data_IF_183076660509
#
_entry.id   IF_183076660509
#
_cell.length_a   1.000
_cell.length_b   1.000
_cell.length_c   1.000
_cell.angle_alpha   90.00
_cell.angle_beta   90.00
_cell.angle_gamma   90.00
#
_symmetry.space_group_name_H-M   'P 1'
#
loop_
_entity.id
_entity.type
_entity.pdbx_description
1 polymer ?
#
# COMPACT_ATOMS: atom_id res chain seq x y z
N UNK A 1 -11.79 8.98 -43.93
CA UNK A 1 -11.83 7.95 -43.39
C UNK A 1 -11.30 8.77 -41.59
N UNK A 2 -12.46 8.35 -40.93
CA UNK A 2 -12.70 9.05 -39.58
C UNK A 2 -11.96 7.41 -38.19
N UNK A 3 -10.88 7.89 -37.81
CA UNK A 3 -10.17 6.64 -36.96
C UNK A 3 -11.29 6.64 -35.61
N UNK A 4 -12.34 6.13 -35.05
CA UNK A 4 -12.66 6.69 -33.82
C UNK A 4 -11.73 6.18 -33.30
N UNK A 5 -10.94 6.95 -32.07
CA UNK A 5 -10.40 7.24 -31.29
C UNK A 5 -10.88 6.09 -30.17
N UNK A 6 -10.33 5.09 -29.59
CA UNK A 6 -10.55 4.49 -28.59
C UNK A 6 -11.59 4.67 -27.29
N UNK A 7 -12.60 4.81 -27.20
CA UNK A 7 -12.76 5.42 -25.99
C UNK A 7 -12.94 4.08 -25.07
N UNK A 8 -12.19 4.82 -23.92
CA UNK A 8 -11.79 3.63 -22.93
C UNK A 8 -13.15 3.91 -21.79
N UNK A 9 -14.35 2.88 -21.42
CA UNK A 9 -14.43 3.16 -20.46
C UNK A 9 -14.18 4.09 -18.97
N UNK A 10 -14.65 5.13 -18.73
CA UNK A 10 -14.61 5.80 -17.46
C UNK A 10 -14.36 4.44 -16.03
N UNK A 11 -13.20 4.48 -15.96
CA UNK A 11 -12.63 3.78 -15.07
C UNK A 11 -13.42 4.26 -13.77
N UNK A 12 -14.02 3.10 -12.99
CA UNK A 12 -14.52 3.94 -11.74
C UNK A 12 -13.88 4.20 -11.00
N UNK A 13 -13.32 4.93 -10.95
CA UNK A 13 -12.09 6.18 -9.69
C UNK A 13 -12.69 6.07 -7.97
N UNK A 14 -14.11 5.01 -7.87
CA UNK A 14 -14.70 5.33 -6.55
C UNK A 14 -14.42 3.58 -6.31
N UNK A 15 -13.52 2.65 -7.15
CA UNK A 15 -13.39 1.38 -6.37
C UNK A 15 -12.10 1.00 -6.75
N UNK A 16 -10.73 1.83 -6.95
CA UNK A 16 -9.51 1.16 -7.61
C UNK A 16 -8.79 1.00 -6.42
N UNK A 17 -8.53 -0.40 -6.32
CA UNK A 17 -8.04 -1.71 -5.23
C UNK A 17 -6.31 -1.31 -5.80
N UNK A 18 -5.56 -1.10 -5.08
CA UNK A 18 -4.09 -1.31 -6.28
C UNK A 18 -3.64 -2.80 -5.01
N UNK A 19 -2.97 -3.61 -5.95
CA UNK A 19 -2.45 -4.67 -5.51
C UNK A 19 -0.92 -4.86 -5.31
N UNK A 20 -0.39 -5.32 -4.79
CA UNK A 20 1.12 -6.07 -4.99
C UNK A 20 2.18 -7.02 -6.13
N UNK A 21 2.84 -6.62 -6.78
CA UNK A 21 3.14 -7.70 -7.48
C UNK A 21 4.05 -8.84 -6.85
N UNK A 22 3.00 -9.34 -6.19
CA UNK A 22 4.09 -10.41 -5.58
C UNK A 22 3.85 -12.01 -6.36
N UNK A 23 4.97 -12.45 -6.90
CA UNK A 23 5.34 -14.09 -7.44
C UNK A 23 4.51 -15.13 -5.83
N UNK A 24 3.07 -15.25 -6.14
CA UNK A 24 2.63 -16.35 -5.30
C UNK A 24 2.50 -16.60 -4.30
N UNK A 25 1.71 -16.17 -3.13
CA UNK A 25 1.18 -17.02 -2.24
C UNK A 25 -0.08 -16.44 -1.47
N UNK A 26 -1.33 -17.46 -1.61
CA UNK A 26 -2.89 -17.00 -1.12
C UNK A 26 -2.74 -16.70 0.36
N UNK A 27 -3.30 -15.46 0.18
CA UNK A 27 -3.59 -15.17 1.99
C UNK A 27 -5.30 -15.11 2.07
N UNK A 28 -5.58 -16.16 2.60
CA UNK A 28 -7.32 -16.17 3.02
C UNK A 28 -7.67 -14.96 4.57
N UNK A 29 -9.05 -14.57 3.21
CA UNK A 29 -9.49 -13.37 3.60
C UNK A 29 -10.67 -13.91 4.96
N UNK A 30 -10.66 -12.93 5.84
CA UNK A 30 -11.62 -13.94 7.50
C UNK A 30 -12.23 -12.27 7.02
N UNK A 31 -13.78 -12.44 6.78
CA UNK A 31 -15.01 -11.78 6.99
C UNK A 31 -15.13 -11.99 8.53
N UNK A 32 -14.90 -10.32 9.23
CA UNK A 32 -15.90 -10.48 10.35
C UNK A 32 -17.16 -9.46 10.59
N UNK A 33 -17.90 -10.14 10.83
CA UNK A 33 -19.56 -9.35 11.28
C UNK A 33 -19.61 -7.59 12.01
N UNK A 34 -19.87 -7.07 11.49
CA UNK A 34 -20.18 -5.61 11.60
C UNK A 34 -21.16 -5.14 12.52
N UNK A 35 -20.56 -4.24 13.83
CA UNK A 35 -21.66 -3.90 15.16
C UNK A 35 -20.90 -2.50 15.00
N UNK A 36 -22.20 -1.90 15.22
CA UNK A 36 -22.53 -0.47 14.82
C UNK A 36 -21.59 0.36 16.25
N UNK A 37 -20.89 1.03 15.75
CA UNK A 37 -19.77 1.57 16.45
C UNK A 37 -20.41 3.17 17.20
N UNK A 38 -18.78 3.45 17.85
CA UNK A 38 -18.90 4.88 18.74
C UNK A 38 -18.53 5.37 17.03
N UNK A 39 -17.73 6.68 17.14
CA UNK A 39 -17.57 7.83 16.17
C UNK A 39 -15.76 6.78 15.82
N UNK A 40 -15.75 6.14 14.80
CA UNK A 40 -14.20 5.30 14.61
C UNK A 40 -13.40 5.90 14.25
N UNK A 41 -12.20 5.56 15.50
CA UNK A 41 -11.16 6.43 14.73
C UNK A 41 -10.73 6.36 13.61
N UNK A 42 -10.65 7.60 13.04
CA UNK A 42 -10.20 7.43 11.38
C UNK A 42 -9.06 5.95 11.28
N UNK A 43 -9.68 4.99 10.19
CA UNK A 43 -9.02 4.04 10.04
C UNK A 43 -7.80 4.62 9.16
N UNK A 44 -7.29 5.45 8.85
CA UNK A 44 -5.88 5.63 8.33
C UNK A 44 -4.33 5.76 9.82
N UNK A 45 -5.11 5.86 10.81
CA UNK A 45 -4.68 5.75 11.88
C UNK A 45 -3.95 4.35 12.39
N UNK A 46 -4.96 3.72 12.32
CA UNK A 46 -4.45 1.80 12.30
C UNK A 46 -3.80 1.17 11.37
N UNK A 47 -4.02 1.57 9.63
CA UNK A 47 -2.95 1.45 8.24
C UNK A 47 -1.45 1.75 9.13
N UNK A 48 -1.60 3.10 9.50
CA UNK A 48 0.15 3.96 9.53
C UNK A 48 0.68 2.93 10.47
N UNK A 49 -0.15 2.54 11.62
CA UNK A 49 0.61 1.73 12.84
C UNK A 49 1.09 0.30 12.23
N UNK A 50 0.38 -0.37 11.27
CA UNK A 50 0.48 -1.46 10.60
C UNK A 50 1.52 -1.56 9.83
N UNK A 51 1.72 -0.17 8.77
CA UNK A 51 2.77 -0.08 7.92
C UNK A 51 4.31 0.27 8.77
N UNK A 52 4.64 1.05 9.92
CA UNK A 52 5.33 1.00 10.93
C UNK A 52 5.90 -0.34 11.41
N UNK A 53 5.17 -1.12 12.07
CA UNK A 53 5.31 -2.54 12.39
C UNK A 53 5.93 -3.27 11.38
N UNK A 54 5.66 -3.26 10.05
CA UNK A 54 6.33 -4.05 8.99
C UNK A 54 7.63 -3.13 8.36
N UNK A 55 8.10 -1.67 8.60
CA UNK A 55 8.91 -2.01 8.20
C UNK A 55 10.07 -2.10 9.56
N UNK A 56 9.54 -2.21 11.19
CA UNK A 56 10.37 -2.54 11.95
C UNK A 56 11.17 -3.72 11.64
N UNK A 57 10.17 -4.97 11.16
CA UNK A 57 10.39 -6.13 10.67
C UNK A 57 11.78 -6.25 9.46
N UNK A 58 11.04 -5.48 8.30
CA UNK A 58 12.03 -5.41 7.22
C UNK A 58 13.28 -4.55 7.60
N UNK A 59 13.42 -4.10 8.52
CA UNK A 59 14.79 -3.19 9.31
C UNK A 59 15.57 -4.30 10.02
N UNK A 60 15.00 -5.43 10.62
CA UNK A 60 15.21 -6.15 11.43
C UNK A 60 15.87 -7.62 10.81
N UNK A 61 15.12 -7.77 9.31
CA UNK A 61 15.69 -8.39 8.43
C UNK A 61 16.44 -7.94 7.80
N UNK A 62 17.36 -6.94 7.11
CA UNK A 62 17.92 -5.90 6.24
C UNK A 62 19.15 -6.42 6.88
N UNK A 63 19.05 -6.03 8.01
CA UNK A 63 19.81 -5.89 9.65
C UNK A 63 20.84 -7.29 9.58
N UNK A 64 20.22 -8.48 9.76
CA UNK A 64 20.41 -9.71 9.84
C UNK A 64 21.44 -9.86 8.54
N UNK A 65 20.57 -9.56 7.30
CA UNK A 65 21.50 -9.44 5.91
C UNK A 65 22.43 -8.65 5.64
N UNK A 66 22.93 -8.09 6.35
CA UNK A 66 24.28 -6.96 6.50
C UNK A 66 24.99 -6.89 7.35
N UNK A 67 24.86 -8.47 8.24
CA UNK A 67 25.66 -9.33 9.10
C UNK A 67 26.22 -10.54 8.42
N UNK A 68 25.68 -11.35 7.36
CA UNK A 68 26.43 -12.39 6.58
C UNK A 68 27.48 -11.71 5.57
N UNK A 69 28.60 -12.68 5.97
CA UNK A 69 29.81 -11.86 5.38
C UNK A 69 29.24 -12.06 3.67
N UNK A 70 30.20 -10.93 3.14
CA UNK A 70 30.15 -10.59 1.53
C UNK A 70 31.34 -11.59 1.00
N UNK A 71 31.14 -12.75 1.32
CA UNK A 71 32.52 -13.54 1.22
C UNK A 71 32.94 -14.64 0.37
N UNK A 72 33.66 -15.24 -0.12
CA UNK A 72 34.16 -16.32 -1.51
C UNK A 72 33.86 -17.36 -0.75
N UNK A 73 33.38 -18.04 0.39
CA UNK A 73 33.21 -19.34 1.06
C UNK A 73 31.98 -19.80 0.42
N UNK A 74 31.73 -20.86 -0.61
CA UNK A 74 30.43 -20.92 -1.03
C UNK A 74 29.35 -21.30 0.46
N UNK A 75 28.55 -20.47 0.72
CA UNK A 75 27.17 -21.00 1.25
C UNK A 75 26.89 -21.82 1.18
N UNK A 76 25.85 -22.96 1.98
CA UNK A 76 25.42 -24.22 1.00
C UNK A 76 24.15 -24.01 0.45
N UNK A 77 23.44 -24.18 -0.47
CA UNK A 77 21.79 -24.19 -1.40
C UNK A 77 21.09 -23.84 0.04
N UNK A 78 21.15 -24.54 0.64
CA UNK A 78 19.81 -24.65 2.02
C UNK A 78 19.81 -23.18 2.50
N UNK A 79 21.42 -23.06 2.96
CA UNK A 79 21.33 -21.63 3.67
C UNK A 79 21.36 -20.09 2.57
N UNK A 80 21.20 -20.42 1.50
CA UNK A 80 20.76 -19.19 0.25
C UNK A 80 19.50 -19.26 0.60
N UNK A 81 18.38 -20.25 0.33
CA UNK A 81 17.08 -21.00 -0.19
C UNK A 81 16.81 -19.89 1.09
N UNK A 82 16.94 -20.34 2.46
CA UNK A 82 16.58 -19.81 4.00
C UNK A 82 16.75 -18.57 3.60
N UNK A 83 17.66 -17.65 3.45
CA UNK A 83 18.29 -16.59 3.35
C UNK A 83 17.00 -15.80 2.52
N UNK A 84 17.11 -16.21 1.29
CA UNK A 84 15.61 -15.50 0.28
C UNK A 84 14.33 -15.48 0.46
N UNK A 85 14.13 -16.90 1.35
CA UNK A 85 13.45 -17.36 1.98
C UNK A 85 12.62 -15.85 3.22
N UNK A 86 13.42 -15.90 3.54
CA UNK A 86 13.23 -15.07 5.01
C UNK A 86 12.86 -13.10 4.37
N UNK A 87 14.25 -12.76 3.47
CA UNK A 87 14.01 -11.65 2.53
C UNK A 87 12.78 -11.24 1.87
N UNK A 88 12.43 -12.27 1.28
CA UNK A 88 11.30 -12.06 0.71
C UNK A 88 10.10 -12.07 1.04
N UNK A 89 9.78 -13.01 2.48
CA UNK A 89 8.72 -12.66 3.43
C UNK A 89 9.10 -11.61 4.09
N UNK A 90 9.95 -10.68 4.72
CA UNK A 90 9.54 -9.42 4.89
C UNK A 90 9.27 -8.42 3.88
N UNK A 91 10.07 -8.49 2.53
CA UNK A 91 9.43 -7.63 1.56
C UNK A 91 7.98 -7.71 1.48
N UNK A 92 7.66 -8.61 1.20
CA UNK A 92 5.98 -8.78 0.66
C UNK A 92 5.31 -8.35 2.00
N UNK A 93 5.78 -8.64 3.23
CA UNK A 93 4.59 -8.11 4.19
C UNK A 93 5.01 -6.49 4.44
N UNK A 94 5.87 -5.70 4.13
CA UNK A 94 5.80 -4.50 4.01
C UNK A 94 5.30 -4.10 2.96
N UNK A 95 5.34 -4.41 1.46
CA UNK A 95 4.51 -4.40 0.45
C UNK A 95 3.61 -4.53 0.81
N UNK A 96 2.76 -5.35 0.94
CA UNK A 96 1.40 -5.19 1.91
C UNK A 96 0.80 -4.38 2.45
N UNK A 97 1.53 -4.48 3.49
CA UNK A 97 1.06 -2.67 4.59
C UNK A 97 1.34 -1.63 3.83
N UNK A 98 2.30 -1.60 2.93
CA UNK A 98 2.38 -0.22 2.17
C UNK A 98 0.97 -0.32 0.86
N UNK A 99 0.39 -1.31 0.35
CA UNK A 99 -0.58 -1.40 -0.33
C UNK A 99 -1.50 -1.17 0.53
N UNK A 100 -2.05 -2.17 1.28
CA UNK A 100 -3.05 -1.37 2.89
C UNK A 100 -3.09 -0.11 3.02
N UNK A 101 -1.98 0.69 2.88
CA UNK A 101 -1.64 2.06 3.84
C UNK A 101 -2.64 2.91 2.84
N UNK A 102 -2.22 2.53 1.27
CA UNK A 102 -2.84 3.77 0.12
C UNK A 102 -3.97 3.25 -0.11
N UNK A 103 -4.28 1.96 0.24
CA UNK A 103 -5.96 1.75 0.18
C UNK A 103 -6.96 2.17 1.25
N UNK A 104 -6.16 2.28 2.27
CA UNK A 104 -6.75 3.02 3.32
C UNK A 104 -7.65 4.33 3.38
N UNK A 105 -8.45 4.98 3.07
CA UNK A 105 -9.47 6.22 2.83
C UNK A 105 -9.17 6.67 4.23
N UNK A 106 -8.85 7.91 4.43
CA UNK A 106 -9.04 8.29 5.28
C UNK A 106 -10.54 9.59 5.49
N UNK A 107 -11.36 9.01 6.76
CA UNK A 107 -12.63 9.53 6.81
C UNK A 107 -12.72 10.98 7.68
N UNK A 108 -11.94 11.34 8.08
CA UNK A 108 -11.77 12.96 8.58
C UNK A 108 -10.68 13.69 8.38
N UNK A 109 -10.96 15.07 7.89
CA UNK A 109 -9.58 16.29 7.94
C UNK A 109 -8.49 16.08 8.85
N UNK A 110 -8.85 15.62 10.01
CA UNK A 110 -7.46 15.39 10.93
C UNK A 110 -6.86 13.89 10.50
N UNK A 111 -7.27 12.80 9.69
CA UNK A 111 -6.80 11.42 9.05
C UNK A 111 -5.94 11.80 7.77
N UNK A 112 -6.63 12.94 7.03
CA UNK A 112 -5.83 13.18 5.40
C UNK A 112 -4.75 14.03 5.64
N UNK A 113 -4.60 15.01 7.23
CA UNK A 113 -3.74 15.82 7.75
C UNK A 113 -2.51 14.70 8.18
N UNK A 114 -2.88 13.91 8.70
CA UNK A 114 -1.91 12.59 9.65
C UNK A 114 -1.44 11.44 8.02
N UNK A 115 -2.24 11.47 7.19
CA UNK A 115 -1.78 10.11 6.14
C UNK A 115 -1.05 11.31 5.68
N UNK A 116 -0.62 12.38 4.71
CA UNK A 116 -0.31 13.25 4.16
C UNK A 116 1.61 13.65 5.01
N UNK A 117 1.02 14.06 6.53
CA UNK A 117 2.36 14.22 7.03
C UNK A 117 3.27 12.77 6.93
N UNK A 118 2.76 11.31 7.19
CA UNK A 118 3.16 10.23 7.51
C UNK A 118 4.10 9.69 5.85
N UNK A 119 3.07 10.06 4.75
CA UNK A 119 4.14 9.55 3.55
C UNK A 119 5.33 11.23 3.75
N UNK A 120 4.80 12.25 3.67
CA UNK A 120 6.19 13.15 3.99
C UNK A 120 7.14 13.00 4.56
N UNK A 121 7.03 12.19 5.58
CA UNK A 121 8.03 11.77 6.20
C UNK A 121 9.11 10.54 5.69
N UNK A 122 8.20 9.16 5.26
CA UNK A 122 8.95 8.64 4.29
C UNK A 122 9.38 8.94 3.04
N UNK A 123 9.00 10.33 2.31
CA UNK A 123 9.80 10.81 1.52
C UNK A 123 11.33 11.35 1.96
N UNK A 124 11.11 12.31 2.81
CA UNK A 124 12.10 12.50 3.01
C UNK A 124 13.11 12.31 4.29
N UNK A 125 12.75 11.39 4.87
CA UNK A 125 13.72 10.94 5.58
C UNK A 125 14.06 9.21 4.88
N UNK A 126 13.15 8.49 4.48
CA UNK A 126 13.23 7.22 4.54
C UNK A 126 13.90 6.91 2.96
N UNK A 127 13.27 7.79 2.25
CA UNK A 127 13.49 7.77 0.34
C UNK A 127 12.77 7.01 -0.27
N UNK A 128 11.34 6.70 0.68
CA UNK A 128 10.59 5.48 0.18
C UNK A 128 10.79 4.50 0.11
N UNK A 129 12.18 4.23 0.99
CA UNK A 129 12.49 2.61 1.06
C UNK A 129 11.41 1.55 1.42
N UNK A 130 10.27 1.92 2.76
CA UNK A 130 9.19 1.23 3.17
C UNK A 130 8.18 1.26 2.32
N UNK A 131 8.28 1.90 0.89
CA UNK A 131 6.54 2.55 0.06
C UNK A 131 6.51 0.83 -0.76
N UNK A 132 5.63 0.19 -1.15
CA UNK A 132 5.86 -0.82 -2.17
C UNK A 132 6.91 -0.65 -3.11
N UNK A 133 7.37 -1.54 -3.63
CA UNK A 133 8.25 -1.41 -4.76
C UNK A 133 7.53 -2.03 -6.11
N UNK A 134 5.78 -2.15 -6.20
CA UNK A 134 5.64 -2.70 -7.52
C UNK A 134 4.12 -2.10 -6.63
N UNK A 135 3.28 -1.30 -7.15
CA UNK A 135 2.02 -0.68 -7.16
C UNK A 135 1.12 -1.15 -8.83
N UNK A 136 0.10 -1.92 -8.67
CA UNK A 136 -0.67 -2.47 -10.06
C UNK A 136 -2.15 -1.96 -9.70
N UNK A 137 -2.63 -1.45 -10.49
CA UNK A 137 -4.06 -1.48 -10.42
C UNK A 137 -4.81 -2.90 -11.02
N UNK A 138 -5.74 -3.47 -9.93
CA UNK A 138 -6.70 -4.23 -10.42
C UNK A 138 -7.66 -3.53 -10.97
N UNK A 139 -7.27 -3.66 -11.96
CA UNK A 139 -8.40 -3.88 -13.73
C UNK A 139 -8.86 -5.00 -14.49
N UNK A 140 -10.70 -5.20 -14.78
CA UNK A 140 -10.98 -6.15 -14.98
C UNK A 140 -10.54 -6.70 -16.75
N UNK A 141 -9.65 -5.58 -17.22
CA UNK A 141 -9.34 -5.71 -18.27
C UNK A 141 -7.67 -6.11 -18.66
N UNK A 142 -7.13 -7.18 -18.89
CA UNK A 142 -5.93 -7.63 -19.44
C UNK A 142 -4.49 -7.45 -19.23
N UNK A 143 -4.79 -5.60 -18.85
CA UNK A 143 -3.23 -4.32 -18.86
C UNK A 143 -3.08 -4.51 -17.28
N UNK A 144 -2.05 -4.85 -16.90
CA UNK A 144 -1.45 -4.88 -15.37
C UNK A 144 -0.70 -3.19 -15.35
N UNK A 145 -0.67 -2.19 -15.47
CA UNK A 145 -0.22 -1.07 -15.73
C UNK A 145 0.26 -0.68 -14.61
N UNK A 146 1.66 -0.75 -14.07
CA UNK A 146 2.96 -0.07 -13.04
C UNK A 146 2.56 0.89 -12.18
N UNK A 147 1.53 1.88 -11.46
CA UNK A 147 1.42 2.84 -10.57
C UNK A 147 2.53 2.98 -10.05
N UNK A 148 3.28 4.28 -9.97
CA UNK A 148 3.91 5.25 -8.73
C UNK A 148 2.83 5.25 -7.52
N UNK A 149 3.66 4.66 -6.37
CA UNK A 149 3.30 4.63 -5.24
C UNK A 149 2.71 5.74 -4.99
N UNK A 150 3.17 7.10 -5.33
CA UNK A 150 2.80 8.15 -4.89
C UNK A 150 1.69 8.69 -5.42
N UNK A 151 1.97 8.48 -6.78
CA UNK A 151 0.31 8.81 -7.59
C UNK A 151 -0.63 8.45 -6.89
N UNK A 152 -0.84 6.90 -6.44
CA UNK A 152 -1.93 6.18 -6.10
C UNK A 152 -2.24 6.94 -4.55
N UNK A 153 -1.12 7.24 -4.19
CA UNK A 153 -1.42 7.67 -2.70
C UNK A 153 -2.69 9.10 -3.02
N UNK A 154 -1.70 9.75 -3.90
CA UNK A 154 -2.53 11.09 -3.60
C UNK A 154 -3.66 11.09 -4.37
N UNK A 155 -4.12 10.16 -5.37
CA UNK A 155 -5.23 9.99 -6.07
C UNK A 155 -6.65 9.46 -4.24
N UNK A 156 -5.90 8.60 -3.26
CA UNK A 156 -6.72 8.12 -2.70
C UNK A 156 -7.20 9.16 -1.87
N UNK A 157 -5.62 10.87 -1.32
CA UNK A 157 -6.35 11.64 -0.60
C UNK A 157 -7.65 12.46 -1.22
N UNK A 158 -7.20 12.87 -2.89
CA UNK A 158 -8.04 13.60 -3.27
C UNK A 158 -9.32 13.16 -3.43
N UNK A 159 -9.85 11.53 -3.47
CA UNK A 159 -11.08 11.31 -3.69
C UNK A 159 -11.55 11.11 -1.77
N UNK A 160 -10.66 10.86 -0.55
CA UNK A 160 -11.31 11.24 0.59
C UNK A 160 -11.82 12.34 0.79
N UNK A 161 -10.92 13.49 0.04
CA UNK A 161 -11.32 15.07 0.44
C UNK A 161 -12.25 15.52 -0.41
N UNK A 162 -12.50 14.63 -1.23
CA UNK A 162 -13.98 14.86 -2.10
C UNK A 162 -15.10 14.22 -2.05
N UNK A 163 -15.13 13.32 -0.91
CA UNK A 163 -15.96 12.93 0.10
C UNK A 163 -16.16 13.04 1.03
N UNK A 164 -15.15 14.25 1.71
CA UNK A 164 -15.74 14.97 2.74
C UNK A 164 -16.76 16.14 2.75
N UNK A 165 -16.15 16.30 1.24
CA UNK A 165 -16.48 17.72 1.15
C UNK A 165 -18.22 17.39 0.39
N UNK A 166 -18.56 16.24 -0.11
CA UNK A 166 -19.87 16.06 -0.31
C UNK A 166 -21.01 15.77 0.65
N UNK A 167 -19.92 15.24 1.44
CA UNK A 167 -20.84 14.77 2.93
C UNK A 167 -21.56 16.14 3.55
N UNK A 168 -20.35 16.96 3.44
CA UNK A 168 -20.61 18.59 4.25
C UNK A 168 -21.76 19.13 3.78
N UNK A 169 -21.89 19.47 2.05
CA UNK A 169 -22.99 19.71 1.39
C UNK A 169 -24.30 19.55 1.60
N UNK A 170 -24.44 17.65 1.90
CA UNK A 170 -25.49 17.01 2.44
C UNK A 170 -26.00 17.49 3.14
N UNK A 171 -25.55 17.84 4.55
CA UNK A 171 -25.81 18.19 5.92
C UNK A 171 -26.51 19.40 6.09
N UNK A 172 -25.47 20.47 4.78
CA UNK A 172 -26.48 22.10 5.23
C UNK A 172 -27.52 21.99 4.46
N UNK A 173 -28.11 21.08 3.53
CA UNK A 173 -28.89 21.26 2.79
C UNK A 173 -30.31 21.03 3.40
#
# INVERSE_FOLDING_TARGET
MTLERPMFPPVDQTRRRFLSAAAGGAAALSLSPSRAAAPAVDPIYAAIERHKAAAVVWDAAVDVWAKLPDGPEPMSTERWIERERINDASRDAMDDAGVDLINTSPTTLAGIARALNYIREQMLQDDGVYMPSSLRLADDTDGEYPVAWIDAFLDAIEQAASELDRAGKAVQA
#
